data_IF_765101666688
#
_entry.id   IF_765101666688
#
_cell.length_a   1.000
_cell.length_b   1.000
_cell.length_c   1.000
_cell.angle_alpha   90.00
_cell.angle_beta   90.00
_cell.angle_gamma   90.00
#
_symmetry.space_group_name_H-M   'P 1'
#
loop_
_entity.id
_entity.type
_entity.pdbx_description
1 polymer ?
#
# COMPACT_ATOMS: atom_id res chain seq x y z
N UNK A 1 -22.88 -4.36 -9.00
CA UNK A 1 -23.08 -3.06 -9.30
C UNK A 1 -24.22 -2.54 -8.17
N UNK A 2 -25.36 -3.36 -7.92
CA UNK A 2 -26.41 -2.79 -7.23
C UNK A 2 -25.60 -3.21 -5.66
N UNK A 3 -25.53 -3.85 -5.27
CA UNK A 3 -24.27 -4.17 -4.27
C UNK A 3 -23.59 -3.05 -3.19
N UNK A 4 -22.64 -2.61 -4.88
CA UNK A 4 -21.81 -1.38 -4.58
C UNK A 4 -22.42 -0.39 -4.11
N UNK A 5 -23.18 0.13 -5.05
CA UNK A 5 -24.24 1.18 -4.98
C UNK A 5 -25.07 1.63 -3.82
N UNK A 6 -25.89 0.39 -3.44
CA UNK A 6 -25.87 0.15 -1.81
C UNK A 6 -25.08 0.66 -0.75
N UNK A 7 -23.64 -0.08 -0.89
CA UNK A 7 -22.89 0.34 -0.02
C UNK A 7 -22.09 2.13 -0.15
N UNK A 8 -22.05 2.62 -1.40
CA UNK A 8 -21.88 3.60 -1.64
C UNK A 8 -23.17 4.75 -0.82
N UNK A 9 -24.30 4.35 -1.45
CA UNK A 9 -25.72 5.41 -0.36
C UNK A 9 -25.36 5.26 1.20
N UNK A 10 -25.42 4.16 1.62
CA UNK A 10 -25.04 3.79 3.04
C UNK A 10 -23.95 4.65 3.92
N UNK A 11 -23.00 4.52 2.97
CA UNK A 11 -21.76 5.26 3.44
C UNK A 11 -21.76 6.87 3.64
N UNK A 12 -23.13 7.63 2.51
CA UNK A 12 -22.96 8.77 2.09
C UNK A 12 -23.90 9.15 3.32
N UNK A 13 -25.18 8.33 3.66
CA UNK A 13 -26.24 8.75 4.59
C UNK A 13 -25.57 8.65 6.07
N UNK A 14 -24.50 7.85 6.32
CA UNK A 14 -23.88 7.91 8.09
C UNK A 14 -22.96 9.00 7.82
N UNK A 15 -22.79 9.48 6.80
CA UNK A 15 -21.39 10.78 6.92
C UNK A 15 -22.46 12.30 7.13
N UNK A 16 -24.13 11.92 6.97
CA UNK A 16 -24.56 13.24 7.22
C UNK A 16 -24.41 14.05 8.77
N UNK A 17 -24.63 13.21 9.86
CA UNK A 17 -24.24 13.88 11.23
C UNK A 17 -23.03 14.36 11.34
N UNK A 18 -21.61 13.99 10.64
CA UNK A 18 -20.88 14.37 10.67
C UNK A 18 -20.43 15.87 10.77
N UNK A 19 -19.99 16.10 12.44
CA UNK A 19 -20.02 17.74 12.28
C UNK A 19 -18.90 18.54 11.41
N UNK A 20 -19.43 19.05 10.64
CA UNK A 20 -18.40 20.43 9.97
C UNK A 20 -17.53 20.72 10.95
N UNK A 21 -16.17 20.26 10.31
CA UNK A 21 -14.94 20.60 11.04
C UNK A 21 -14.83 22.56 10.97
N UNK A 22 -14.87 22.93 12.17
CA UNK A 22 -14.85 24.60 12.59
C UNK A 22 -13.35 24.71 12.32
N UNK A 23 -12.56 24.27 11.37
CA UNK A 23 -11.65 25.03 10.48
C UNK A 23 -11.56 26.70 10.11
N UNK A 24 -11.82 27.28 10.66
CA UNK A 24 -11.57 28.74 10.51
C UNK A 24 -10.63 29.23 10.20
N UNK A 25 -9.94 29.00 8.74
CA UNK A 25 -9.08 29.29 8.53
C UNK A 25 -9.60 29.20 6.47
N UNK A 26 -10.36 30.14 5.89
CA UNK A 26 -10.54 30.17 4.49
C UNK A 26 -10.01 30.75 3.78
N UNK A 27 -8.18 30.54 4.03
CA UNK A 27 -7.54 31.15 3.29
C UNK A 27 -7.75 30.86 1.76
N UNK A 28 -8.12 31.54 0.88
CA UNK A 28 -8.39 31.20 -0.76
C UNK A 28 -7.43 30.46 -1.26
N UNK A 29 -8.09 29.23 -1.56
CA UNK A 29 -7.55 27.95 -2.31
C UNK A 29 -6.75 27.99 -3.49
N UNK A 30 -5.50 29.07 -3.39
CA UNK A 30 -4.99 29.09 -4.90
C UNK A 30 -3.99 28.23 -5.45
N UNK A 31 -4.01 27.62 -6.34
CA UNK A 31 -3.01 26.87 -6.50
C UNK A 31 -1.53 27.33 -5.81
N UNK A 32 -1.12 28.20 -6.01
CA UNK A 32 -0.14 28.90 -5.71
C UNK A 32 0.26 28.47 -3.75
N UNK A 33 -0.85 28.57 -3.22
CA UNK A 33 -0.63 28.27 -1.89
C UNK A 33 -1.02 26.87 -1.59
N UNK A 34 -1.46 25.69 -2.51
CA UNK A 34 -1.22 24.51 -2.51
C UNK A 34 0.49 23.92 -2.64
N UNK A 35 1.20 24.63 -3.35
CA UNK A 35 1.91 24.28 -3.84
C UNK A 35 3.38 24.72 -2.77
N UNK A 36 2.86 26.02 -1.87
CA UNK A 36 4.10 26.17 -1.04
C UNK A 36 3.88 25.31 0.14
N UNK A 37 1.90 25.01 0.32
CA UNK A 37 1.95 23.66 1.58
C UNK A 37 2.73 22.40 1.04
N UNK A 38 2.98 22.11 -0.22
CA UNK A 38 4.19 20.77 -0.39
C UNK A 38 5.43 21.05 -0.41
N UNK A 39 6.03 22.32 -0.56
CA UNK A 39 7.36 22.84 -0.34
C UNK A 39 7.69 22.75 1.13
N UNK A 40 6.54 23.30 1.69
CA UNK A 40 7.08 23.37 3.28
C UNK A 40 6.76 21.94 3.64
N UNK A 41 6.17 20.96 3.63
CA UNK A 41 5.86 19.64 3.62
C UNK A 41 7.16 18.87 3.63
N UNK A 42 7.56 18.89 1.94
CA UNK A 42 8.90 18.51 1.71
C UNK A 42 10.34 19.37 2.31
N UNK A 43 10.62 20.44 2.98
CA UNK A 43 11.37 21.23 4.06
C UNK A 43 11.14 20.38 5.30
N UNK A 44 10.29 19.93 5.29
CA UNK A 44 9.53 19.50 7.29
C UNK A 44 10.70 17.91 6.87
N UNK A 45 9.75 17.49 5.63
CA UNK A 45 10.25 15.87 5.63
C UNK A 45 12.11 15.71 5.90
N UNK A 46 12.63 17.12 4.93
CA UNK A 46 14.17 17.19 4.42
C UNK A 46 14.76 17.08 5.70
N UNK A 47 14.35 17.73 6.87
CA UNK A 47 14.85 18.02 7.71
C UNK A 47 14.42 17.01 9.18
N UNK A 48 13.39 16.41 9.05
CA UNK A 48 12.98 15.14 10.25
C UNK A 48 13.09 13.60 8.98
N UNK A 49 14.63 13.28 9.86
CA UNK A 49 15.31 11.77 9.60
C UNK A 49 14.11 10.86 9.14
N UNK A 50 13.58 10.60 10.56
CA UNK A 50 12.46 9.76 10.52
C UNK A 50 11.23 9.67 9.68
N UNK A 51 10.56 10.56 9.64
CA UNK A 51 9.67 10.64 8.20
C UNK A 51 9.99 10.64 7.27
N UNK A 52 11.27 11.11 6.92
CA UNK A 52 11.70 11.00 5.27
C UNK A 52 11.80 9.60 5.12
N UNK A 53 12.48 8.67 6.08
CA UNK A 53 12.89 7.43 5.73
C UNK A 53 11.16 6.76 5.65
N UNK A 54 11.00 7.15 6.24
CA UNK A 54 9.48 6.35 6.45
C UNK A 54 8.58 6.85 4.86
N UNK A 55 8.93 7.93 4.63
CA UNK A 55 8.17 8.12 3.27
C UNK A 55 8.78 7.11 2.04
N UNK A 56 10.21 7.29 2.36
CA UNK A 56 10.67 6.51 1.29
C UNK A 56 10.93 5.03 1.50
N UNK A 57 10.75 4.29 2.53
CA UNK A 57 10.00 3.43 2.40
C UNK A 57 8.90 3.19 2.09
N UNK A 58 7.90 3.82 1.94
CA UNK A 58 6.69 3.67 1.45
C UNK A 58 6.57 3.62 0.31
N UNK A 59 7.24 4.81 -0.62
CA UNK A 59 7.15 4.62 -1.76
C UNK A 59 7.95 3.67 -2.37
N UNK A 60 9.22 3.48 -2.04
CA UNK A 60 9.58 1.90 -2.80
C UNK A 60 9.16 0.35 -2.53
N UNK A 61 8.46 0.67 -1.59
CA UNK A 61 7.77 -0.61 -1.05
C UNK A 61 6.69 -0.89 -2.03
N UNK A 62 5.76 0.50 -2.34
CA UNK A 62 4.56 0.38 -2.98
C UNK A 62 5.02 0.51 -4.01
N UNK A 63 6.16 0.88 -4.82
CA UNK A 63 6.45 0.73 -5.72
C UNK A 63 6.75 -0.74 -6.57
N UNK A 64 7.35 -1.74 -5.94
CA UNK A 64 7.36 -3.00 -5.90
C UNK A 64 6.18 -4.03 -5.57
N UNK A 65 5.56 -3.49 -4.35
CA UNK A 65 4.34 -4.58 -4.43
C UNK A 65 2.98 -4.25 -5.10
N UNK A 66 3.09 -2.47 -6.20
CA UNK A 66 1.70 -2.88 -6.65
C UNK A 66 1.49 -3.68 -8.12
N UNK A 67 2.60 -3.51 -9.04
CA UNK A 67 2.62 -4.31 -10.26
C UNK A 67 1.94 -5.34 -9.86
N UNK A 68 1.82 -6.32 -9.36
CA UNK A 68 0.99 -7.48 -9.04
C UNK A 68 -0.82 -7.34 -9.19
N UNK A 69 -1.08 -6.40 -8.88
CA UNK A 69 -2.58 -5.66 -8.92
C UNK A 69 -2.77 -5.69 -10.48
N UNK A 70 -2.03 -4.93 -11.33
CA UNK A 70 -2.23 -4.32 -12.93
C UNK A 70 -1.91 -5.81 -13.36
N UNK A 71 -1.03 -6.54 -12.89
CA UNK A 71 -0.68 -8.01 -13.79
C UNK A 71 -1.88 -8.96 -13.54
N UNK A 72 -2.66 -8.77 -12.60
CA UNK A 72 -3.07 -9.84 -11.82
C UNK A 72 -4.64 -10.77 -13.09
N UNK A 73 -5.15 -9.50 -14.09
CA UNK A 73 -5.56 -10.01 -14.79
C UNK A 73 -5.68 -10.76 -15.92
N UNK A 74 -3.55 -10.52 -16.23
CA UNK A 74 -2.69 -11.36 -17.50
C UNK A 74 -2.56 -12.94 -16.82
N UNK A 75 -2.18 -12.54 -15.62
CA UNK A 75 -2.12 -14.20 -15.28
C UNK A 75 -3.62 -15.24 -14.86
N UNK A 76 -4.47 -14.29 -14.62
CA UNK A 76 -5.52 -15.08 -14.67
C UNK A 76 -6.22 -15.39 -15.65
N UNK A 77 -6.10 -15.19 -16.93
CA UNK A 77 -6.06 -15.47 -18.42
C UNK A 77 -5.48 -15.88 -19.01
N UNK A 78 -4.34 -16.10 -18.90
CA UNK A 78 -3.12 -16.44 -19.30
C UNK A 78 -2.48 -18.15 -18.89
N UNK A 79 -2.11 -17.90 -17.83
CA UNK A 79 -1.64 -18.52 -17.22
C UNK A 79 -2.74 -19.94 -15.97
N UNK A 80 -3.89 -19.28 -15.26
CA UNK A 80 -4.63 -19.76 -15.13
C UNK A 80 -6.39 -20.59 -15.43
N UNK A 81 -6.76 -19.86 -16.65
CA UNK A 81 -7.41 -19.84 -17.74
C UNK A 81 -8.76 -19.83 -17.18
N UNK A 82 -9.00 -19.09 -15.93
CA UNK A 82 -10.26 -19.44 -15.01
C UNK A 82 -11.32 -17.92 -15.72
N UNK A 83 -10.75 -17.47 -16.31
CA UNK A 83 -11.61 -15.99 -16.80
C UNK A 83 -11.87 -14.87 -15.88
N UNK A 84 -13.21 -14.48 -16.33
CA UNK A 84 -13.65 -12.77 -15.49
C UNK A 84 -14.02 -12.94 -14.07
N UNK A 85 -14.64 -14.36 -13.93
CA UNK A 85 -15.54 -14.60 -12.71
C UNK A 85 -14.20 -15.41 -11.69
N UNK A 86 -13.39 -16.14 -12.27
CA UNK A 86 -11.98 -16.87 -11.24
C UNK A 86 -11.54 -15.66 -11.03
N UNK A 87 -11.50 -14.25 -11.40
CA UNK A 87 -10.31 -12.90 -11.00
C UNK A 87 -11.20 -12.54 -10.09
N UNK A 88 -12.57 -12.38 -10.11
CA UNK A 88 -13.40 -11.61 -9.02
C UNK A 88 -13.33 -12.59 -7.80
N UNK A 89 -13.52 -13.83 -7.70
CA UNK A 89 -13.41 -14.85 -6.50
C UNK A 89 -11.94 -14.77 -6.08
N UNK A 90 -10.90 -14.86 -7.09
CA UNK A 90 -9.17 -14.25 -6.37
C UNK A 90 -9.00 -12.56 -5.29
N UNK A 91 -9.75 -12.44 -6.11
CA UNK A 91 -9.94 -10.58 -5.45
C UNK A 91 -10.75 -10.43 -4.74
N UNK A 92 -11.64 -11.31 -4.17
CA UNK A 92 -12.55 -11.67 -3.38
C UNK A 92 -11.84 -12.37 -1.77
N UNK A 93 -10.73 -13.29 -1.86
CA UNK A 93 -10.22 -13.48 -1.24
C UNK A 93 -8.70 -12.64 -0.58
N UNK A 94 -8.52 -12.49 -1.26
CA UNK A 94 -7.16 -11.43 -0.65
C UNK A 94 -8.05 -10.24 -0.25
N UNK A 95 -9.05 -9.80 -0.06
CA UNK A 95 -10.10 -8.47 0.43
C UNK A 95 -10.45 -10.05 1.59
N UNK A 96 -10.42 -10.99 1.91
CA UNK A 96 -10.74 -11.65 3.30
C UNK A 96 -9.77 -11.70 3.76
N UNK A 97 -8.75 -11.82 2.88
CA UNK A 97 -6.89 -11.90 4.21
C UNK A 97 -6.71 -10.18 4.88
N UNK A 98 -7.36 -9.05 4.01
CA UNK A 98 -7.15 -8.07 4.33
C UNK A 98 -7.92 -7.93 5.23
N UNK A 99 -9.28 -8.11 5.61
CA UNK A 99 -9.97 -8.19 7.05
C UNK A 99 -9.52 -8.56 7.98
N UNK A 100 -8.61 -9.97 8.11
CA UNK A 100 -8.23 -10.77 8.90
C UNK A 100 -7.02 -9.68 8.98
N UNK A 101 -6.09 -9.66 8.56
CA UNK A 101 -4.84 -8.79 8.53
C UNK A 101 -5.11 -7.18 8.94
N UNK A 102 -6.19 -6.61 8.98
CA UNK A 102 -6.73 -5.71 9.74
C UNK A 102 -6.86 -5.73 11.22
N UNK A 103 -8.09 -7.21 11.67
CA UNK A 103 -7.91 -7.40 13.09
C UNK A 103 -6.87 -7.88 13.57
N UNK A 104 -6.12 -8.40 12.99
CA UNK A 104 -4.68 -8.16 13.30
C UNK A 104 -3.80 -7.50 14.11
N UNK A 105 -3.78 -6.23 13.18
CA UNK A 105 -3.28 -5.32 13.43
C UNK A 105 -3.88 -4.57 14.96
N UNK A 106 -5.70 -3.94 14.80
CA UNK A 106 -6.39 -3.58 15.82
C UNK A 106 -5.70 -4.28 16.85
N UNK A 107 -6.02 -5.64 17.33
CA UNK A 107 -5.52 -5.88 18.11
C UNK A 107 -4.25 -5.43 18.69
N UNK A 108 -3.13 -5.52 17.99
CA UNK A 108 -1.74 -4.84 18.34
C UNK A 108 -1.91 -3.83 19.30
N UNK A 109 -1.27 -4.21 20.33
CA UNK A 109 -0.66 -2.52 21.10
C UNK A 109 0.13 -1.69 20.40
N UNK A 110 0.73 -0.57 21.13
CA UNK A 110 1.20 0.81 20.30
C UNK A 110 2.93 -0.33 20.39
N UNK A 111 3.32 -0.80 20.78
CA UNK A 111 5.25 -1.43 20.82
C UNK A 111 4.91 -2.44 19.28
N UNK A 112 5.95 -2.17 19.12
CA UNK A 112 6.93 -2.78 17.87
C UNK A 112 6.18 -2.52 16.36
N UNK A 113 5.63 -1.55 16.26
CA UNK A 113 4.87 -1.16 14.71
C UNK A 113 5.58 -1.23 13.52
N UNK A 114 6.99 -0.56 13.70
CA UNK A 114 8.20 -0.69 12.73
C UNK A 114 8.63 -2.03 12.40
N UNK A 115 8.83 -2.77 13.63
CA UNK A 115 9.11 -4.26 12.85
C UNK A 115 7.73 -4.86 12.05
N UNK A 116 6.94 -4.83 13.18
CA UNK A 116 5.50 -5.27 12.46
C UNK A 116 5.40 -4.93 10.77
N UNK A 117 5.78 -3.79 10.51
CA UNK A 117 5.40 -3.21 9.39
C UNK A 117 6.34 -4.03 8.06
N UNK A 118 7.72 -4.14 8.74
CA UNK A 118 8.87 -4.79 8.04
C UNK A 118 8.40 -6.29 7.43
N UNK A 119 8.21 -7.26 9.09
CA UNK A 119 7.65 -8.29 8.44
C UNK A 119 6.59 -8.49 7.96
N UNK A 120 5.18 -7.81 8.12
CA UNK A 120 4.53 -8.06 7.06
C UNK A 120 4.82 -7.61 5.68
N UNK A 121 6.07 -6.28 5.20
CA UNK A 121 6.53 -6.14 4.16
C UNK A 121 7.19 -7.69 3.78
N UNK A 122 8.29 -8.36 3.96
CA UNK A 122 8.47 -9.96 3.94
C UNK A 122 7.62 -10.42 3.64
N UNK A 123 6.68 -10.92 4.34
CA UNK A 123 5.54 -11.70 4.13
C UNK A 123 4.92 -11.48 2.77
N UNK A 124 4.71 -9.98 2.42
CA UNK A 124 4.43 -9.80 1.31
C UNK A 124 4.87 -10.32 0.29
N UNK A 125 6.45 -9.91 0.03
CA UNK A 125 7.59 -10.21 -0.68
C UNK A 125 7.20 -11.37 -0.98
N UNK A 126 7.32 -12.44 -0.10
CA UNK A 126 7.44 -14.04 -0.56
C UNK A 126 6.30 -14.77 -0.99
N UNK A 127 4.92 -13.83 -0.76
CA UNK A 127 3.71 -13.99 -1.11
C UNK A 127 3.31 -13.42 -2.30
N UNK A 128 4.17 -12.73 -2.81
CA UNK A 128 4.43 -12.12 -4.22
C UNK A 128 5.33 -12.97 -5.29
N UNK A 129 6.52 -13.52 -4.81
CA UNK A 129 7.42 -14.39 -5.64
C UNK A 129 6.56 -15.56 -5.51
N UNK A 130 5.97 -16.60 -4.81
CA UNK A 130 5.35 -17.89 -4.73
C UNK A 130 4.17 -17.41 -5.80
N UNK A 131 3.34 -16.34 -5.78
CA UNK A 131 2.51 -16.21 -6.46
C UNK A 131 2.57 -16.00 -7.72
N UNK A 132 4.17 -14.83 -8.30
CA UNK A 132 4.67 -15.26 -9.43
C UNK A 132 4.92 -16.57 -10.39
N UNK A 133 5.46 -17.51 -9.44
CA UNK A 133 5.49 -19.32 -9.93
C UNK A 133 4.42 -20.01 -10.12
N UNK A 134 3.28 -19.86 -9.49
CA UNK A 134 1.86 -20.50 -9.05
C UNK A 134 1.50 -20.24 -10.66
N UNK A 135 1.51 -21.67 -11.17
CA UNK A 135 -0.16 -22.33 -12.53
C UNK A 135 -1.39 -22.94 -11.39
N UNK A 136 -1.11 -23.26 -10.36
CA UNK A 136 -2.99 -23.89 -9.93
C UNK A 136 -3.70 -22.84 -8.59
N UNK A 137 -4.46 -23.09 -10.06
CA UNK A 137 -6.11 -21.74 -9.37
C UNK A 137 -6.28 -22.02 -7.28
N UNK A 138 -5.95 -23.28 -7.02
CA UNK A 138 -6.26 -22.97 -5.41
C UNK A 138 -5.22 -22.64 -4.64
N UNK A 139 -3.76 -23.04 -5.02
CA UNK A 139 -2.49 -22.84 -4.74
C UNK A 139 -2.66 -20.92 -5.03
N UNK A 140 -2.78 -20.65 -5.75
CA UNK A 140 -3.06 -18.83 -5.25
C UNK A 140 -4.24 -18.43 -5.03
N UNK A 141 -5.16 -18.85 -4.84
CA UNK A 141 -6.35 -18.94 -4.02
C UNK A 141 -6.00 -18.75 -2.51
N UNK A 142 -4.73 -19.58 -2.15
CA UNK A 142 -4.70 -19.78 -0.91
C UNK A 142 -3.25 -18.47 -1.02
N UNK A 143 -2.30 -18.21 -1.55
CA UNK A 143 -1.21 -17.00 -1.62
C UNK A 143 -2.13 -15.46 -1.53
N UNK A 144 -3.29 -15.64 -2.30
CA UNK A 144 -4.12 -13.99 -2.11
C UNK A 144 -4.39 -13.48 -1.09
N UNK A 145 -4.94 -14.75 -0.41
CA UNK A 145 -5.09 -14.50 1.17
C UNK A 145 -4.29 -13.74 2.04
N UNK A 146 -2.77 -14.26 1.66
CA UNK A 146 -1.83 -14.22 2.23
C UNK A 146 -1.39 -12.85 1.92
N UNK A 147 -1.26 -12.07 0.76
CA UNK A 147 -1.05 -10.86 -0.22
C UNK A 147 -1.86 -10.18 0.89
N UNK A 148 -3.43 -10.30 0.63
CA UNK A 148 -4.15 -9.14 1.72
C UNK A 148 -3.97 -9.11 2.96
N UNK A 149 -3.40 -9.97 3.53
CA UNK A 149 -3.18 -9.70 4.70
C UNK A 149 -2.11 -8.96 4.85
N UNK A 150 -0.89 -9.32 4.59
CA UNK A 150 0.50 -8.48 4.66
C UNK A 150 0.26 -7.16 3.81
N UNK A 151 -0.35 -7.17 3.04
CA UNK A 151 -0.98 -5.66 2.63
C UNK A 151 -1.00 -4.60 2.84
N UNK A 152 -2.10 -5.03 3.96
CA UNK A 152 -3.06 -4.52 4.62
C UNK A 152 -2.33 -4.15 6.24
N UNK A 153 -1.21 -4.95 6.33
CA UNK A 153 -0.27 -4.57 7.54
C UNK A 153 0.52 -3.96 7.64
N UNK A 154 1.19 -4.20 6.36
CA UNK A 154 2.16 -2.85 5.90
C UNK A 154 1.10 -1.41 5.93
N UNK A 155 0.61 -1.74 5.11
CA UNK A 155 -0.46 -0.09 4.48
C UNK A 155 -0.58 0.42 6.33
N UNK A 156 -1.06 -0.17 6.62
CA UNK A 156 -1.97 0.61 7.96
C UNK A 156 -1.02 0.78 9.07
N UNK A 157 0.18 -0.03 9.16
CA UNK A 157 1.42 0.42 10.24
C UNK A 157 2.49 1.51 9.68
N UNK A 158 2.00 1.11 8.11
CA UNK A 158 3.30 3.11 7.70
C UNK A 158 2.41 3.71 7.97
N UNK A 159 1.25 3.71 7.57
CA UNK A 159 0.19 5.10 7.97
C UNK A 159 -0.05 5.61 9.67
N UNK A 160 -0.19 5.00 10.04
CA UNK A 160 0.19 4.84 11.38
C UNK A 160 1.46 5.49 11.74
N UNK A 161 2.42 5.19 11.62
CA UNK A 161 3.99 5.62 12.08
C UNK A 161 4.01 6.69 11.23
N UNK A 162 3.93 7.39 10.15
CA UNK A 162 4.08 8.39 9.27
C UNK A 162 3.14 9.38 10.47
N UNK A 163 1.97 9.18 10.68
CA UNK A 163 1.16 10.20 11.50
C UNK A 163 1.87 9.91 12.89
N UNK A 164 1.89 9.36 13.66
CA UNK A 164 2.54 9.52 14.62
C UNK A 164 4.24 10.49 15.16
N UNK A 165 5.01 10.08 13.89
CA UNK A 165 6.06 10.58 14.12
C UNK A 165 5.92 11.76 13.19
N UNK A 166 5.01 12.62 13.06
CA UNK A 166 4.84 14.03 12.14
C UNK A 166 4.34 14.72 12.97
N UNK A 167 4.61 15.82 12.85
CA UNK A 167 4.24 16.92 14.46
C UNK A 167 2.80 17.48 13.49
N UNK A 168 1.69 17.81 14.93
CA UNK A 168 0.66 18.02 14.18
C UNK A 168 0.41 18.85 12.98
N UNK A 169 0.91 20.14 13.55
CA UNK A 169 1.27 20.93 11.95
C UNK A 169 1.67 20.76 10.54
N UNK A 170 2.41 19.47 10.96
CA UNK A 170 2.99 19.45 9.10
C UNK A 170 2.11 17.80 9.23
N UNK A 171 1.26 17.36 10.11
CA UNK A 171 0.88 15.90 9.53
C UNK A 171 -0.25 16.12 8.09
N UNK A 172 -0.96 16.80 7.77
CA UNK A 172 -1.94 16.96 6.70
C UNK A 172 -0.87 17.09 5.60
N UNK A 173 0.31 17.91 5.38
CA UNK A 173 0.99 18.16 4.77
C UNK A 173 2.27 16.68 4.25
N UNK A 174 2.27 15.64 5.40
CA UNK A 174 3.29 15.13 4.85
C UNK A 174 2.60 13.86 4.97
N UNK A 175 0.72 13.85 5.48
CA UNK A 175 0.05 13.00 4.38
C UNK A 175 -0.05 13.14 2.93
N UNK A 176 0.04 14.37 2.54
CA UNK A 176 -0.08 14.40 1.22
C UNK A 176 0.83 14.09 0.79
N UNK A 177 2.11 14.38 1.07
CA UNK A 177 3.12 13.43 0.57
C UNK A 177 3.30 11.85 0.15
N UNK A 178 2.85 11.53 1.35
CA UNK A 178 1.84 9.82 1.67
C UNK A 178 1.50 9.19 0.32
N UNK A 179 0.29 10.29 0.05
CA UNK A 179 -0.82 9.63 -1.08
C UNK A 179 -0.08 10.21 -2.18
N UNK A 180 0.95 11.31 -2.46
CA UNK A 180 1.74 11.48 -4.12
C UNK A 180 2.88 10.21 -3.95
N UNK A 181 3.14 9.78 -3.39
CA UNK A 181 4.30 8.42 -3.11
C UNK A 181 3.03 7.69 -3.89
N UNK A 182 1.59 7.32 -3.78
CA UNK A 182 0.96 6.24 -4.72
C UNK A 182 0.80 6.77 -6.11
N UNK A 183 0.92 7.78 -6.99
CA UNK A 183 1.05 8.13 -7.93
C UNK A 183 2.06 7.96 -8.88
N UNK A 184 3.19 7.83 -7.73
CA UNK A 184 4.48 8.15 -8.27
C UNK A 184 5.11 6.22 -8.77
N UNK A 185 3.71 5.67 -7.67
CA UNK A 185 4.41 3.90 -7.45
C UNK A 185 3.40 3.52 -9.03
N UNK A 186 2.34 4.19 -9.17
CA UNK A 186 1.43 3.85 -10.79
C UNK A 186 2.07 4.00 -11.69
N UNK A 187 3.24 5.06 -11.83
CA UNK A 187 3.67 5.12 -13.12
C UNK A 187 5.10 4.33 -12.96
N UNK A 188 5.70 4.43 -11.85
CA UNK A 188 6.63 2.74 -12.17
C UNK A 188 6.23 1.53 -11.63
N UNK A 189 4.71 1.10 -11.42
CA UNK A 189 4.31 -0.24 -12.25
C UNK A 189 3.66 -0.03 -13.75
N UNK A 190 3.38 0.93 -14.31
CA UNK A 190 3.21 1.33 -15.50
C UNK A 190 4.22 1.06 -16.50
N UNK A 191 6.07 0.99 -16.12
CA UNK A 191 6.86 0.70 -16.27
C UNK A 191 6.92 -0.56 -16.57
N UNK A 192 6.64 -1.42 -15.02
CA UNK A 192 7.21 -2.97 -15.06
C UNK A 192 6.33 -3.72 -16.07
N UNK A 193 4.56 -2.69 -16.08
CA UNK A 193 3.52 -3.62 -17.29
C UNK A 193 4.22 -3.31 -18.70
N UNK A 194 5.14 -2.28 -19.24
CA UNK A 194 5.87 -2.54 -20.49
C UNK A 194 7.07 -4.00 -20.40
N UNK A 195 7.85 -3.31 -20.00
CA UNK A 195 8.73 -5.22 -19.35
C UNK A 195 8.00 -6.09 -19.42
N UNK A 196 6.57 -6.64 -18.36
CA UNK A 196 6.28 -7.51 -18.91
C UNK A 196 5.55 -7.97 -19.90
N UNK A 197 4.96 -6.83 -20.99
CA UNK A 197 4.57 -7.57 -22.25
C UNK A 197 5.93 -7.99 -22.96
N UNK A 198 7.12 -8.28 -22.71
CA UNK A 198 8.38 -8.60 -23.34
C UNK A 198 8.48 -9.73 -22.62
N UNK A 199 8.67 -9.85 -21.54
CA UNK A 199 9.07 -11.12 -20.25
C UNK A 199 7.74 -11.85 -20.23
N UNK A 200 6.78 -11.78 -19.94
CA UNK A 200 5.46 -12.34 -19.23
C UNK A 200 5.61 -11.60 -17.56
N UNK A 201 4.26 -11.38 -17.48
CA UNK A 201 3.40 -11.35 -16.07
C UNK A 201 4.10 -11.62 -15.03
N UNK A 202 4.46 -13.33 -15.28
CA UNK A 202 5.15 -14.21 -14.08
C UNK A 202 6.52 -13.65 -13.79
N UNK A 203 7.00 -13.51 -15.10
CA UNK A 203 8.87 -12.96 -14.29
C UNK A 203 8.73 -11.64 -14.01
N UNK A 204 8.06 -10.65 -14.21
CA UNK A 204 7.66 -9.03 -14.40
C UNK A 204 7.20 -9.56 -12.64
N UNK A 205 6.49 -9.79 -12.04
CA UNK A 205 6.03 -10.12 -10.68
C UNK A 205 7.00 -10.62 -10.25
N UNK A 206 7.61 -11.24 -10.26
CA UNK A 206 9.07 -12.16 -9.52
C UNK A 206 10.20 -11.39 -9.56
N UNK A 207 10.42 -10.59 -10.30
CA UNK A 207 11.67 -9.57 -10.08
C UNK A 207 11.21 -8.19 -9.20
N UNK A 208 10.51 -8.55 -9.66
CA UNK A 208 9.40 -7.08 -8.51
C UNK A 208 9.62 -7.52 -7.12
N UNK A 209 9.06 -8.88 -6.56
CA UNK A 209 8.79 -9.54 -5.55
C UNK A 209 10.22 -9.84 -4.92
N UNK A 210 11.62 -10.03 -5.72
CA UNK A 210 12.38 -10.31 -5.19
C UNK A 210 13.29 -8.96 -5.05
N UNK A 211 13.06 -7.92 -6.03
CA UNK A 211 13.63 -6.07 -5.60
C UNK A 211 13.12 -5.76 -4.11
N UNK A 212 11.61 -6.03 -3.92
CA UNK A 212 10.76 -5.57 -2.65
C UNK A 212 11.26 -6.35 -1.82
N UNK A 213 11.52 -7.93 -1.23
CA UNK A 213 12.92 -8.28 -0.59
C UNK A 213 13.81 -7.88 -0.06
N UNK A 214 14.68 -7.70 -1.09
CA UNK A 214 16.22 -7.01 -1.23
C UNK A 214 16.39 -6.07 0.19
N UNK A 215 15.14 -5.08 -0.74
CA UNK A 215 14.59 -3.96 0.36
C UNK A 215 14.67 -3.92 1.67
N UNK A 216 13.35 -4.43 1.78
CA UNK A 216 12.94 -5.01 2.85
C UNK A 216 13.99 -5.13 4.09
N UNK A 217 14.74 -6.10 3.46
CA UNK A 217 15.57 -6.61 4.01
C UNK A 217 16.73 -5.87 4.51
N UNK A 218 17.16 -5.23 3.30
CA UNK A 218 18.09 -4.03 3.70
C UNK A 218 17.30 -2.64 4.86
N UNK A 219 16.42 -2.46 4.32
CA UNK A 219 15.52 -1.28 5.64
C UNK A 219 15.76 -2.10 7.31
N UNK A 220 15.64 -3.42 7.14
CA UNK A 220 15.61 -3.94 8.21
C UNK A 220 16.65 -4.10 9.41
N UNK A 221 18.13 -4.23 8.24
CA UNK A 221 19.20 -4.14 8.39
C UNK A 221 19.68 -2.54 8.98
N UNK A 222 19.71 -1.56 8.43
CA UNK A 222 20.45 -0.61 8.22
C UNK A 222 19.80 0.93 8.24
N UNK A 223 18.31 0.42 8.58
CA UNK A 223 17.64 1.44 9.49
C UNK A 223 17.29 1.50 10.74
N UNK A 224 16.73 2.85 11.48
CA UNK A 224 16.13 2.45 12.59
C UNK A 224 14.30 1.91 12.89
N UNK A 225 13.55 1.83 11.64
CA UNK A 225 12.36 1.49 11.77
C UNK A 225 11.96 0.13 12.96
N UNK A 226 12.71 -0.53 12.31
CA UNK A 226 12.67 -1.80 13.90
C UNK A 226 12.50 -1.51 14.88
N UNK A 227 12.81 -0.21 15.43
CA UNK A 227 12.80 0.34 16.64
C UNK A 227 11.80 1.35 16.86
N UNK A 228 10.66 1.62 16.10
CA UNK A 228 10.04 2.49 15.52
C UNK A 228 8.59 2.02 16.46
N UNK A 229 8.25 2.74 17.14
CA UNK A 229 6.81 2.17 17.88
C UNK A 229 5.13 3.13 17.61
#
# INVERSE_FOLDING_TARGET
YIVMGSFYLLASVLMIPVPKSSRENKQKRTIQNALRELQDGMIYVKNNSTVRILLITNLLVVSGSMPYQILLPGIVDEVLGVGKSGLGFLMSLQGIGSIFGSFFIASMGTKKRGRTMLYSGVLLGISLLFFSISTNYFLTAGILIIVGLSQIGRMSLGNVLIQSYSENEYRGRVMSLFYVSFGISMFATFLIGIIASWVGPQIAIGASSVWLLILVFYLMLKTKIPNLD
#
